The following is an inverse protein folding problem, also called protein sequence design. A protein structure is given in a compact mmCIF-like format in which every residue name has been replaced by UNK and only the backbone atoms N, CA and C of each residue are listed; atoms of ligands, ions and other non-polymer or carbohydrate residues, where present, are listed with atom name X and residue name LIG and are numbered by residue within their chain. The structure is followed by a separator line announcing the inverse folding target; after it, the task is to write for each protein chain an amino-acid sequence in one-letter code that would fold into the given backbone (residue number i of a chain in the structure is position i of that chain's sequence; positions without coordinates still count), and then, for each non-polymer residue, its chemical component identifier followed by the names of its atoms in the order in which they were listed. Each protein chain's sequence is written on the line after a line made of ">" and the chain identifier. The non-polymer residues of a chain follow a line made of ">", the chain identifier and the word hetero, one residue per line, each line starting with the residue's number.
data_IF_782140817071
#
_entry.id   IF_782140817071
#
_cell.length_a   1.000
_cell.length_b   1.000
_cell.length_c   1.000
_cell.angle_alpha   90.00
_cell.angle_beta   90.00
_cell.angle_gamma   90.00
#
_symmetry.space_group_name_H-M   'P 1'
#
loop_
_entity.id
_entity.type
_entity.pdbx_description
1 polymer ?
#
# COMPACT_ATOMS: atom_id res chain seq x y z
N UNK A 1 2.40 25.91 0.49
CA UNK A 1 2.56 25.42 1.70
C UNK A 1 3.20 24.03 0.61
N UNK A 2 4.29 23.50 1.46
CA UNK A 2 5.63 23.04 0.96
C UNK A 2 5.01 21.41 1.02
N UNK A 3 5.20 20.49 -0.79
CA UNK A 3 4.62 19.44 -0.30
C UNK A 3 5.95 18.85 -1.16
N UNK A 4 6.56 17.34 -0.18
CA UNK A 4 7.50 16.66 -0.94
C UNK A 4 6.70 14.83 -0.92
N UNK A 5 6.92 14.84 -2.53
CA UNK A 5 6.24 13.59 -2.76
C UNK A 5 7.54 12.06 -2.99
N UNK A 6 6.92 11.33 -2.82
CA UNK A 6 7.76 10.09 -2.48
C UNK A 6 7.30 9.12 -3.09
N UNK A 7 8.11 8.56 -4.60
CA UNK A 7 7.48 7.87 -5.72
C UNK A 7 8.44 6.67 -5.69
N UNK A 8 8.11 5.80 -5.56
CA UNK A 8 8.63 3.87 -5.65
C UNK A 8 9.24 3.73 -4.74
N UNK A 9 8.65 4.02 -3.55
CA UNK A 9 8.58 3.72 -2.00
C UNK A 9 8.05 2.98 -1.46
N UNK A 10 8.46 1.61 -0.59
CA UNK A 10 7.32 1.29 0.27
C UNK A 10 6.54 1.77 1.42
N UNK A 11 5.63 1.37 0.95
CA UNK A 11 4.01 2.35 2.54
C UNK A 11 5.10 2.76 3.91
N UNK A 12 5.74 1.51 4.43
CA UNK A 12 5.81 1.66 5.87
C UNK A 12 7.36 2.10 5.74
N UNK A 13 8.24 2.41 4.53
CA UNK A 13 9.58 2.64 4.32
C UNK A 13 9.02 4.32 4.46
N UNK A 14 8.37 4.58 3.99
CA UNK A 14 7.48 5.65 3.28
C UNK A 14 7.34 6.94 4.62
N UNK A 15 6.56 6.27 5.82
CA UNK A 15 6.02 6.46 6.97
C UNK A 15 7.78 6.66 7.94
N UNK A 16 8.33 5.83 7.73
CA UNK A 16 9.55 6.19 8.45
C UNK A 16 10.31 6.94 7.95
N UNK A 17 10.83 7.15 6.88
CA UNK A 17 11.56 8.55 6.37
C UNK A 17 10.93 9.91 6.41
N UNK A 18 9.39 9.85 5.67
CA UNK A 18 8.73 11.23 6.30
C UNK A 18 9.00 11.89 7.75
N UNK A 19 9.47 11.03 8.85
CA UNK A 19 9.52 10.83 9.79
C UNK A 19 10.73 12.19 9.96
N UNK A 20 11.74 11.20 9.70
CA UNK A 20 13.16 11.71 9.62
C UNK A 20 13.46 13.35 8.94
N UNK A 21 12.75 13.46 7.33
CA UNK A 21 12.97 14.15 6.77
C UNK A 21 12.40 15.42 7.47
N UNK A 22 10.84 15.31 7.57
CA UNK A 22 10.13 16.48 8.19
C UNK A 22 10.57 17.33 8.99
N UNK A 23 11.76 16.82 10.45
CA UNK A 23 12.38 17.66 11.26
C UNK A 23 13.29 18.48 10.08
N UNK A 24 14.40 17.63 9.49
CA UNK A 24 15.23 18.42 8.38
C UNK A 24 14.97 19.54 7.83
N UNK A 25 13.99 19.42 6.92
CA UNK A 25 13.31 19.80 5.91
C UNK A 25 12.43 21.40 6.67
N UNK A 26 12.32 20.86 7.88
CA UNK A 26 11.27 22.21 8.33
C UNK A 26 12.55 23.44 9.10
N UNK A 27 13.37 22.50 9.14
CA UNK A 27 14.74 23.14 9.82
C UNK A 27 15.43 24.09 8.46
N UNK A 28 15.49 23.23 7.75
CA UNK A 28 15.90 24.07 6.53
C UNK A 28 15.00 24.97 5.82
N UNK A 29 14.15 24.61 5.57
CA UNK A 29 12.75 25.87 5.11
C UNK A 29 12.61 26.84 5.99
N UNK A 30 12.52 26.53 6.99
CA UNK A 30 12.74 28.08 8.46
C UNK A 30 10.85 27.61 8.39
N UNK A 31 9.90 26.73 8.05
CA UNK A 31 8.60 26.76 8.28
C UNK A 31 7.81 26.14 9.36
N UNK A 32 6.85 26.57 9.81
CA UNK A 32 6.07 25.28 10.90
C UNK A 32 5.06 24.15 10.35
N UNK A 33 5.08 23.54 11.60
CA UNK A 33 5.00 22.04 11.19
C UNK A 33 3.90 21.75 10.04
N UNK A 34 2.80 22.48 9.77
CA UNK A 34 1.36 22.62 8.87
C UNK A 34 1.74 23.25 7.71
N UNK A 35 3.19 23.84 7.26
CA UNK A 35 3.45 24.22 6.06
C UNK A 35 4.18 23.11 5.09
N UNK A 36 4.64 21.99 5.90
CA UNK A 36 5.39 21.03 5.23
C UNK A 36 4.52 19.77 5.30
N UNK A 37 4.22 19.10 4.18
CA UNK A 37 3.57 17.95 4.06
C UNK A 37 4.20 17.00 3.01
N UNK A 38 4.20 15.52 3.30
CA UNK A 38 4.47 14.58 2.43
C UNK A 38 3.53 13.53 1.70
N UNK A 39 3.91 13.39 0.64
CA UNK A 39 2.81 12.64 -0.26
C UNK A 39 3.51 11.75 -0.27
N UNK A 40 3.44 10.36 0.22
CA UNK A 40 3.75 9.29 -0.70
C UNK A 40 2.56 7.94 -1.15
N UNK A 41 2.43 7.98 -2.31
CA UNK A 41 1.44 7.71 -3.32
C UNK A 41 2.15 5.90 -3.53
N UNK A 42 1.03 4.88 -3.06
CA UNK A 42 1.33 3.96 -3.86
C UNK A 42 1.64 3.30 -5.37
N UNK A 43 2.83 3.31 -5.18
CA UNK A 43 3.44 3.78 -6.76
C UNK A 43 4.69 3.15 -7.65
N UNK A 44 4.58 2.48 -8.43
CA UNK A 44 5.31 1.65 -9.09
C UNK A 44 6.73 2.36 -10.37
N UNK A 45 7.76 2.26 -10.18
CA UNK A 45 8.38 2.85 -11.32
C UNK A 45 8.71 1.68 -11.83
N UNK A 46 8.72 1.84 -13.25
CA UNK A 46 8.81 0.94 -13.88
C UNK A 46 10.05 0.63 -15.39
N UNK A 47 10.66 0.31 -15.25
CA UNK A 47 11.55 0.58 -16.45
C UNK A 47 11.68 -0.91 -17.72
N UNK A 48 11.64 -0.46 -18.78
CA UNK A 48 11.48 -2.10 -19.68
C UNK A 48 10.76 -3.27 -18.95
N UNK A 49 9.73 -3.41 -18.68
CA UNK A 49 8.94 -3.78 -18.33
C UNK A 49 9.32 -4.15 -16.90
N UNK A 50 10.32 -4.12 -15.91
CA UNK A 50 10.74 -4.26 -14.24
C UNK A 50 10.40 -3.25 -13.88
N UNK A 51 10.20 -3.51 -12.32
CA UNK A 51 9.68 -2.42 -11.63
C UNK A 51 11.08 -2.14 -10.72
N UNK A 52 11.35 -1.19 -10.51
CA UNK A 52 12.21 -0.58 -9.85
C UNK A 52 12.38 -0.20 -8.55
N UNK A 53 11.25 -0.41 -7.70
CA UNK A 53 11.14 -0.25 -6.35
C UNK A 53 12.49 -0.52 -5.28
N UNK A 54 12.89 0.11 -4.39
CA UNK A 54 13.91 0.59 -3.79
C UNK A 54 15.16 0.39 -4.51
N UNK A 55 15.22 0.21 -5.77
CA UNK A 55 16.25 0.55 -6.60
C UNK A 55 16.23 1.99 -7.29
N UNK A 56 14.84 2.25 -7.71
CA UNK A 56 15.26 4.06 -7.88
C UNK A 56 13.74 4.59 -7.13
N UNK A 57 14.27 5.98 -6.58
CA UNK A 57 13.25 6.63 -5.91
C UNK A 57 13.23 8.07 -6.97
N UNK A 58 12.07 8.61 -7.09
CA UNK A 58 11.83 9.47 -7.61
C UNK A 58 11.39 10.49 -6.46
N UNK A 59 11.72 11.99 -5.75
CA UNK A 59 11.22 13.01 -5.20
C UNK A 59 10.72 14.03 -5.76
N UNK A 60 9.58 14.45 -5.79
CA UNK A 60 9.28 15.65 -6.17
C UNK A 60 9.03 16.75 -4.88
N UNK A 61 9.99 18.04 -5.20
CA UNK A 61 9.37 18.91 -4.06
C UNK A 61 8.93 20.16 -4.73
N UNK A 62 7.47 20.46 -4.22
CA UNK A 62 6.90 21.80 -5.02
C UNK A 62 7.07 22.96 -3.82
N UNK A 63 7.29 23.78 -3.71
CA UNK A 63 7.53 24.84 -2.54
C UNK A 63 7.32 26.28 -3.52
N UNK A 64 7.00 27.43 -2.98
CA UNK A 64 6.90 28.73 -3.20
C UNK A 64 8.29 28.94 -3.82
N UNK A 65 8.12 30.31 -5.14
CA UNK A 65 8.90 30.68 -5.20
C UNK A 65 10.13 31.22 -4.89
N UNK A 66 9.99 32.16 -3.86
CA UNK A 66 10.69 32.38 -3.04
C UNK A 66 12.06 31.29 -2.01
N UNK A 67 11.16 30.22 -1.99
CA UNK A 67 12.03 28.87 -1.67
C UNK A 67 13.04 28.75 -2.28
N UNK A 68 13.22 28.94 -3.68
CA UNK A 68 13.83 28.54 -4.49
C UNK A 68 15.63 28.51 -4.28
N UNK A 69 15.98 29.45 -3.36
CA UNK A 69 17.49 29.73 -2.98
C UNK A 69 17.95 28.86 -1.51
N UNK A 70 17.18 27.76 -1.68
CA UNK A 70 17.32 26.50 -0.67
C UNK A 70 16.99 24.85 -1.27
N UNK A 71 17.10 25.63 -2.47
CA UNK A 71 17.53 23.82 -3.25
C UNK A 71 18.14 23.21 -3.20
N UNK A 72 19.83 23.86 -2.87
CA UNK A 72 20.80 23.01 -3.12
C UNK A 72 20.96 22.61 -1.95
N UNK A 73 20.83 23.18 -0.47
CA UNK A 73 20.82 22.42 0.94
C UNK A 73 19.65 21.31 0.93
N UNK A 74 18.27 21.43 0.51
CA UNK A 74 16.81 20.87 0.56
C UNK A 74 17.64 19.43 -0.16
N UNK A 75 18.15 19.60 -1.40
CA UNK A 75 18.63 18.60 -2.54
C UNK A 75 19.57 17.67 -1.64
N UNK A 76 20.68 17.94 -0.88
CA UNK A 76 21.46 17.66 0.11
C UNK A 76 21.22 16.79 1.40
N UNK A 77 20.22 17.11 2.04
CA UNK A 77 19.05 16.87 3.49
C UNK A 77 18.87 15.68 2.09
N UNK A 78 17.82 15.25 1.18
CA UNK A 78 17.55 14.75 0.55
C UNK A 78 17.83 13.04 -0.02
N UNK A 79 19.61 13.41 -0.50
CA UNK A 79 20.49 12.87 -0.72
C UNK A 79 20.69 12.00 0.47
N UNK A 80 21.21 12.41 1.58
CA UNK A 80 21.68 11.98 2.62
C UNK A 80 20.80 10.89 3.24
N UNK A 81 19.61 11.70 3.66
CA UNK A 81 18.64 10.64 4.04
C UNK A 81 18.26 9.91 4.24
N UNK A 82 17.70 9.67 2.34
CA UNK A 82 17.60 8.54 1.48
C UNK A 82 18.67 7.69 0.81
N UNK A 83 19.67 8.01 1.09
CA UNK A 83 20.71 6.73 0.66
C UNK A 83 20.84 5.52 0.85
N UNK A 84 20.27 5.04 2.08
CA UNK A 84 20.23 3.84 2.20
C UNK A 84 19.25 3.31 1.70
N UNK A 85 18.06 4.03 1.54
CA UNK A 85 16.71 3.30 0.96
C UNK A 85 16.41 3.15 -0.87
N UNK A 86 17.69 3.64 -1.49
CA UNK A 86 17.34 3.52 -2.92
C UNK A 86 18.98 3.95 -3.34
N UNK A 87 19.32 2.91 -4.53
CA UNK A 87 20.25 2.98 -5.06
C UNK A 87 20.42 4.42 -6.00
N UNK A 88 19.38 4.73 -6.10
CA UNK A 88 19.60 5.93 -7.49
C UNK A 88 17.94 7.12 -7.35
N UNK A 89 18.70 8.12 -6.76
CA UNK A 89 17.70 9.05 -6.41
C UNK A 89 17.77 10.23 -6.67
N UNK A 90 16.39 10.33 -8.15
CA UNK A 90 16.42 11.87 -8.70
C UNK A 90 15.60 12.41 -8.01
N UNK A 91 16.12 14.02 -7.49
CA UNK A 91 14.97 14.84 -6.78
C UNK A 91 14.81 16.06 -8.35
N UNK A 92 13.23 16.26 -8.05
CA UNK A 92 13.26 17.56 -9.00
C UNK A 92 12.13 18.54 -8.07
N UNK A 93 12.46 19.73 -8.76
CA UNK A 93 11.77 20.81 -8.32
C UNK A 93 11.15 21.61 -8.64
N UNK A 94 9.45 21.79 -8.23
CA UNK A 94 8.95 22.84 -8.94
C UNK A 94 8.34 23.61 -8.19
N UNK A 95 8.62 24.78 -8.61
CA UNK A 95 8.37 26.69 -7.91
C UNK A 95 6.70 26.94 -8.48
N UNK A 96 6.04 27.20 -7.39
CA UNK A 96 4.53 28.26 -7.95
C UNK A 96 4.59 29.28 -7.23
N UNK A 97 3.57 30.46 -7.54
CA UNK A 97 3.25 31.50 -7.14
C UNK A 97 2.56 31.28 -6.35
N UNK A 98 2.66 31.49 -4.86
CA UNK A 98 1.87 31.10 -3.41
C UNK A 98 0.47 32.10 -4.07
N UNK A 99 0.41 33.41 -4.84
CA UNK A 99 -0.65 33.94 -5.14
C UNK A 99 -1.61 32.91 -5.62
N UNK A 100 -1.63 31.95 -6.20
CA UNK A 100 -1.93 30.51 -6.58
C UNK A 100 -2.52 29.56 -6.27
N UNK A 101 -2.41 29.75 -4.59
CA UNK A 101 -2.67 28.54 -3.82
C UNK A 101 -3.68 28.57 -2.88
N UNK A 102 -4.81 27.82 -3.18
CA UNK A 102 -6.07 28.17 -2.04
C UNK A 102 -6.06 26.68 -1.53
N UNK A 103 -6.37 26.95 -0.23
CA UNK A 103 -6.20 26.16 1.18
C UNK A 103 -7.61 26.18 1.65
N UNK A 104 -8.75 25.63 1.63
CA UNK A 104 -9.96 25.15 2.81
C UNK A 104 -9.81 24.73 3.41
N UNK A 105 -9.68 24.83 5.04
CA UNK A 105 -9.14 24.50 6.39
C UNK A 105 -10.77 24.45 7.17
N UNK A 106 -11.38 23.58 7.46
CA UNK A 106 -12.81 23.58 8.39
C UNK A 106 -12.17 23.72 9.91
N UNK A 107 -12.74 24.91 10.45
CA UNK A 107 -12.38 25.21 11.44
C UNK A 107 -12.84 24.12 12.61
N UNK A 108 -14.02 23.17 12.02
CA UNK A 108 -14.61 22.10 13.45
C UNK A 108 -13.95 21.21 13.33
N UNK A 109 -12.84 20.42 13.01
CA UNK A 109 -11.64 19.74 12.38
C UNK A 109 -10.52 20.06 13.11
N UNK A 110 -9.26 19.72 13.38
CA UNK A 110 -8.09 19.43 13.22
C UNK A 110 -7.69 19.49 12.08
N UNK A 111 -6.50 20.36 11.59
CA UNK A 111 -6.05 20.13 10.65
C UNK A 111 -5.08 18.92 9.68
N UNK A 112 -4.52 18.01 10.90
CA UNK A 112 -4.01 16.82 11.06
C UNK A 112 -4.21 16.04 11.91
N UNK A 113 -4.42 14.81 11.19
CA UNK A 113 -4.61 13.57 12.27
C UNK A 113 -3.28 13.23 12.92
N UNK A 114 -3.41 13.27 14.56
CA UNK A 114 -2.38 12.81 15.19
C UNK A 114 -2.76 12.17 16.26
N UNK A 115 -1.66 11.46 17.19
CA UNK A 115 -2.09 10.78 18.24
C UNK A 115 -2.59 11.48 19.13
N UNK A 116 -3.07 12.45 19.43
CA UNK A 116 -3.69 13.31 20.62
C UNK A 116 -5.40 13.41 20.01
N UNK A 117 -5.39 13.37 18.86
CA UNK A 117 -6.91 13.48 18.12
C UNK A 117 -7.43 12.89 17.40
N UNK A 118 -6.84 11.52 17.14
CA UNK A 118 -7.46 10.43 16.79
C UNK A 118 -7.85 9.17 18.22
N UNK A 119 -8.94 9.40 17.97
CA UNK A 119 -9.86 8.25 18.54
C UNK A 119 -9.18 6.67 18.45
N UNK A 120 -8.36 6.48 19.13
CA UNK A 120 -8.42 4.64 19.01
C UNK A 120 -9.21 4.12 19.35
N UNK A 121 -10.08 3.54 18.38
CA UNK A 121 -10.85 2.85 19.07
C UNK A 121 -10.54 1.77 20.08
N UNK A 122 -10.82 1.88 21.15
CA UNK A 122 -10.81 1.02 22.14
C UNK A 122 -10.74 -0.72 21.34
N UNK A 123 -9.52 -0.81 21.64
CA UNK A 123 -9.03 -2.11 21.66
C UNK A 123 -10.20 -2.37 22.34
N UNK A 124 -11.15 -3.00 22.09
CA UNK A 124 -12.37 -3.58 23.23
C UNK A 124 -11.26 -4.87 22.55
N UNK A 125 -11.25 -5.44 23.87
CA UNK A 125 -10.27 -7.07 24.08
C UNK A 125 -11.75 -7.08 23.25
N UNK A 126 -12.13 -7.70 22.33
CA UNK A 126 -12.69 -8.69 22.22
C UNK A 126 -11.91 -10.12 22.56
N UNK A 127 -11.91 -10.70 24.11
CA UNK A 127 -11.83 -11.68 24.38
C UNK A 127 -13.00 -12.58 23.22
N UNK A 128 -11.91 -12.54 22.17
CA UNK A 128 -13.12 -13.30 21.14
C UNK A 128 -13.71 -14.46 21.80
N UNK A 129 -14.94 -14.02 21.99
CA UNK A 129 -16.00 -15.15 21.28
C UNK A 129 -16.48 -15.53 20.36
N UNK A 130 -14.89 -16.01 19.64
CA UNK A 130 -14.76 -16.42 18.38
C UNK A 130 -15.92 -18.24 18.34
N UNK A 131 -16.88 -18.09 18.27
CA UNK A 131 -18.00 -18.62 18.20
C UNK A 131 -17.47 -19.27 16.60
N UNK A 132 -16.45 -20.56 16.55
CA UNK A 132 -16.34 -21.17 15.30
C UNK A 132 -17.47 -21.39 14.26
N UNK A 133 -18.52 -21.50 14.95
CA UNK A 133 -19.88 -21.80 14.19
C UNK A 133 -20.37 -20.93 13.54
N UNK A 134 -19.95 -19.40 13.53
CA UNK A 134 -20.40 -18.06 12.83
C UNK A 134 -19.01 -17.87 11.65
N UNK A 135 -18.33 -18.54 12.25
CA UNK A 135 -17.14 -18.49 11.05
C UNK A 135 -17.23 -19.33 9.99
N UNK A 136 -18.01 -20.75 10.23
CA UNK A 136 -18.75 -21.35 8.91
C UNK A 136 -19.24 -20.96 7.97
N UNK A 137 -20.03 -20.17 8.48
CA UNK A 137 -21.30 -19.36 7.48
C UNK A 137 -20.12 -18.46 6.39
N UNK A 138 -19.55 -17.61 6.76
CA UNK A 138 -19.11 -17.15 5.81
C UNK A 138 -17.99 -17.75 4.81
N UNK A 139 -17.35 -18.67 4.46
CA UNK A 139 -16.28 -19.32 3.92
C UNK A 139 -16.59 -20.13 2.64
N UNK A 140 -17.89 -20.31 2.09
CA UNK A 140 -18.50 -20.85 0.46
C UNK A 140 -17.35 -20.43 -0.20
N UNK A 141 -16.38 -19.52 -0.13
CA UNK A 141 -15.20 -19.11 -1.29
C UNK A 141 -13.80 -20.25 -0.81
N UNK A 142 -13.73 -21.36 -2.00
CA UNK A 142 -12.56 -21.91 -2.49
C UNK A 142 -11.25 -21.18 -1.88
N UNK A 143 -10.27 -21.88 -1.11
CA UNK A 143 -9.05 -21.19 -0.53
C UNK A 143 -8.09 -21.06 -1.67
N UNK A 144 -7.85 -19.83 -2.16
CA UNK A 144 -7.08 -19.38 -3.56
C UNK A 144 -6.06 -20.27 -3.38
N UNK A 145 -4.99 -21.14 -2.62
CA UNK A 145 -3.87 -21.56 -2.43
C UNK A 145 -3.93 -22.70 -3.87
N UNK A 146 -5.74 -23.21 -3.14
CA UNK A 146 -5.76 -24.53 -4.22
C UNK A 146 -5.87 -24.56 -5.55
N UNK A 147 -6.25 -23.48 -5.90
CA UNK A 147 -6.36 -22.76 -7.40
C UNK A 147 -5.53 -22.78 -7.55
N UNK A 148 -4.27 -21.58 -6.98
CA UNK A 148 -2.97 -21.34 -7.84
C UNK A 148 -2.40 -22.51 -7.93
N UNK A 149 -2.39 -23.31 -6.57
CA UNK A 149 -1.42 -24.90 -6.91
C UNK A 149 -1.95 -25.56 -7.96
N UNK A 150 -2.94 -26.00 -8.59
CA UNK A 150 -3.48 -26.67 -9.77
C UNK A 150 -2.82 -25.96 -11.04
N UNK A 151 -3.23 -24.41 -10.71
CA UNK A 151 -2.80 -24.03 -11.76
C UNK A 151 -1.17 -23.31 -12.34
N UNK A 152 -0.57 -23.47 -11.17
CA UNK A 152 0.75 -23.46 -11.04
C UNK A 152 1.15 -25.00 -12.43
N UNK A 153 1.11 -25.89 -11.89
CA UNK A 153 1.06 -27.38 -12.24
C UNK A 153 0.58 -27.60 -13.38
N UNK A 154 -0.78 -26.84 -13.93
CA UNK A 154 -1.05 -26.57 -15.70
C UNK A 154 0.16 -26.31 -16.69
N UNK A 155 0.36 -24.86 -16.10
CA UNK A 155 1.53 -24.07 -16.78
C UNK A 155 2.72 -24.34 -16.98
N UNK A 156 3.19 -25.51 -15.81
CA UNK A 156 4.23 -26.21 -15.57
C UNK A 156 4.11 -27.48 -17.01
N UNK A 157 3.20 -28.12 -17.11
CA UNK A 157 2.63 -29.14 -17.72
C UNK A 157 2.69 -28.81 -19.62
N UNK A 158 1.99 -27.66 -19.57
CA UNK A 158 1.54 -26.74 -20.64
C UNK A 158 2.53 -25.49 -21.14
N UNK A 159 3.62 -25.63 -21.65
CA UNK A 159 4.79 -24.54 -21.65
C UNK A 159 4.59 -23.52 -22.68
N UNK A 160 3.86 -23.83 -23.67
CA UNK A 160 3.67 -23.26 -25.39
C UNK A 160 2.02 -22.87 -25.44
N UNK A 161 1.23 -22.90 -24.23
CA UNK A 161 0.30 -22.59 -23.75
C UNK A 161 -0.26 -21.52 -24.77
N UNK A 162 -1.58 -21.25 -25.15
CA UNK A 162 -2.34 -20.10 -25.54
C UNK A 162 -2.64 -18.97 -24.36
N UNK A 163 -3.12 -17.82 -24.58
CA UNK A 163 -3.26 -16.99 -23.64
C UNK A 163 -4.55 -17.96 -23.27
N UNK A 164 -5.22 -17.66 -24.37
CA UNK A 164 -6.96 -18.64 -24.67
C UNK A 164 -6.90 -19.71 -23.91
N UNK A 165 -5.68 -20.92 -23.77
CA UNK A 165 -6.09 -21.84 -23.40
C UNK A 165 -5.82 -21.49 -22.14
N UNK A 166 -4.79 -20.93 -21.57
CA UNK A 166 -4.47 -20.79 -20.03
C UNK A 166 -5.42 -19.89 -19.26
N UNK A 167 -6.90 -18.92 -19.83
CA UNK A 167 -7.74 -18.76 -18.95
C UNK A 167 -8.89 -19.42 -18.96
N UNK A 168 -8.93 -20.65 -20.32
CA UNK A 168 -10.17 -21.71 -20.02
C UNK A 168 -9.59 -22.51 -19.09
N UNK A 169 -8.04 -23.04 -18.73
CA UNK A 169 -7.69 -23.82 -17.72
C UNK A 169 -7.84 -23.68 -16.67
N UNK A 170 -7.60 -22.16 -16.70
CA UNK A 170 -7.85 -21.22 -14.86
C UNK A 170 -9.57 -21.12 -14.23
N UNK A 171 -10.68 -20.70 -15.34
CA UNK A 171 -11.53 -20.94 -15.16
C UNK A 171 -12.14 -22.45 -14.81
N UNK A 172 -11.55 -23.68 -15.50
CA UNK A 172 -11.97 -24.95 -15.41
C UNK A 172 -11.46 -25.29 -13.94
N UNK A 173 -10.28 -24.75 -13.32
CA UNK A 173 -9.34 -25.42 -12.35
C UNK A 173 -10.56 -24.73 -11.11
N UNK A 174 -11.12 -23.40 -11.62
CA UNK A 174 -11.53 -22.66 -10.23
C UNK A 174 -13.03 -23.47 -10.37
N UNK A 175 -14.08 -23.86 -11.13
CA UNK A 175 -15.47 -24.63 -11.28
C UNK A 175 -14.83 -26.04 -10.55
N UNK A 176 -13.81 -26.11 -10.81
CA UNK A 176 -13.16 -27.97 -9.98
C UNK A 176 -13.30 -27.80 -8.77
N UNK A 177 -12.17 -26.80 -8.16
CA UNK A 177 -12.09 -26.65 -6.58
C UNK A 177 -13.41 -26.11 -6.11
N UNK A 178 -14.60 -25.39 -6.68
CA UNK A 178 -15.78 -24.98 -5.75
C UNK A 178 -16.58 -26.19 -5.74
N UNK A 179 -16.51 -27.19 -6.72
CA UNK A 179 -17.43 -27.82 -6.78
C UNK A 179 -16.74 -29.01 -5.80
N UNK A 180 -15.69 -29.42 -5.88
CA UNK A 180 -15.25 -30.57 -4.47
C UNK A 180 -15.20 -29.65 -3.10
N UNK A 181 -15.61 -28.53 -2.77
CA UNK A 181 -15.83 -28.56 -1.98
C UNK A 181 -17.30 -28.07 -1.39
N UNK A 182 -17.67 -27.79 -2.46
CA UNK A 182 -19.23 -28.41 -1.65
C UNK A 182 -19.63 -29.74 -1.88
N UNK A 183 -18.73 -30.80 -2.20
CA UNK A 183 -19.55 -32.12 -1.95
C UNK A 183 -18.81 -32.90 -0.42
N UNK A 184 -17.73 -32.39 -0.26
CA UNK A 184 -16.84 -31.98 1.48
C UNK A 184 -18.01 -31.81 2.35
N UNK A 185 -18.96 -30.82 2.77
CA UNK A 185 -19.82 -29.98 3.01
C UNK A 185 -21.10 -30.79 3.40
N UNK A 186 -21.55 -31.50 2.20
CA UNK A 186 -22.83 -32.33 2.09
C UNK A 186 -22.57 -33.60 3.20
N UNK A 187 -21.56 -34.33 2.67
CA UNK A 187 -20.88 -35.66 3.50
C UNK A 187 -20.75 -35.06 5.16
N UNK A 188 -20.06 -34.11 5.57
CA UNK A 188 -19.77 -33.78 6.75
C UNK A 188 -21.45 -33.25 7.95
N UNK A 189 -22.30 -32.63 7.06
CA UNK A 189 -23.55 -32.55 7.67
C UNK A 189 -24.92 -33.94 7.84
N UNK A 190 -24.14 -34.55 6.59
CA UNK A 190 -24.46 -36.42 6.64
C UNK A 190 -24.27 -37.28 8.10
N UNK A 191 -23.02 -36.66 8.29
CA UNK A 191 -22.51 -37.48 9.24
C UNK A 191 -22.85 -36.71 10.86
N UNK A 192 -23.07 -35.98 11.18
CA UNK A 192 -23.73 -35.15 11.93
C UNK A 192 -24.88 -35.40 12.22
N UNK A 193 -25.48 -35.52 11.12
CA UNK A 193 -26.71 -35.82 11.88
C UNK A 193 -27.66 -37.25 11.87
N UNK A 194 -26.47 -38.10 11.77
CA UNK A 194 -26.76 -39.49 11.98
C UNK A 194 -25.77 -39.61 13.32
N UNK A 195 -25.40 -39.01 14.05
CA UNK A 195 -24.98 -39.15 15.41
C UNK A 195 -26.00 -38.63 16.44
N UNK A 196 -27.07 -37.77 16.00
CA UNK A 196 -28.34 -37.39 16.74
C UNK A 196 -29.26 -37.95 17.33
N UNK A 197 -29.59 -39.47 16.36
CA UNK A 197 -30.71 -40.14 16.90
C UNK A 197 -29.84 -41.56 17.96
#
# INVERSE_FOLDING_TARGET
>A
MITVSLLGMDYYEAINQTKLLHKKLKEAYGVEDNELEFFAPDSFIIHDGFEQTSFRLNVKVEAPYDEQDKEEMVRDIIFESLKNVAIHIRVVFNYFDPEHEYIKIDPDYPEYMNDKNTVKADDHDHEDDFDPAEYDEIHDEPYMGDIISEFDDYIKENPDASNEEVYAALAGIRDKVTASHHETDEDTQAFEDAEAD
#
